data_IF_458238394079
#
_entry.id   IF_458238394079
#
_cell.length_a   1.000
_cell.length_b   1.000
_cell.length_c   1.000
_cell.angle_alpha   90.00
_cell.angle_beta   90.00
_cell.angle_gamma   90.00
#
_symmetry.space_group_name_H-M   'P 1'
#
loop_
_entity.id
_entity.type
_entity.pdbx_description
1 polymer ?
#
# COMPACT_ATOMS: atom_id res chain seq x y z
N UNK A 1 14.09 -1.63 10.94
CA UNK A 1 13.25 -2.25 9.45
C UNK A 1 11.78 -1.51 9.49
N UNK A 2 11.55 -0.77 10.91
CA UNK A 2 10.35 0.02 11.12
C UNK A 2 10.17 1.25 9.66
N UNK A 3 11.18 1.83 9.82
CA UNK A 3 10.91 3.24 9.13
C UNK A 3 11.22 2.85 7.57
N UNK A 4 11.58 1.92 6.87
CA UNK A 4 11.93 1.28 5.49
C UNK A 4 9.93 0.89 5.30
N UNK A 5 9.45 0.15 6.04
CA UNK A 5 7.96 -0.59 5.93
C UNK A 5 7.13 1.03 6.19
N UNK A 6 7.29 2.21 7.20
CA UNK A 6 6.97 3.04 6.80
C UNK A 6 6.90 4.39 5.42
N UNK A 7 7.65 4.32 5.15
CA UNK A 7 7.85 5.07 3.92
C UNK A 7 7.62 4.35 3.09
N UNK A 8 7.79 2.80 2.84
CA UNK A 8 7.02 2.16 1.95
C UNK A 8 5.61 2.20 1.73
N UNK A 9 4.45 2.19 2.89
CA UNK A 9 3.23 2.74 2.98
C UNK A 9 3.22 4.29 2.76
N UNK A 10 3.49 5.08 3.05
CA UNK A 10 3.45 6.39 2.55
C UNK A 10 3.69 6.04 1.01
N UNK A 11 4.63 5.82 0.38
CA UNK A 11 4.75 6.14 -1.21
C UNK A 11 3.70 5.29 -2.02
N UNK A 12 2.97 4.58 -1.39
CA UNK A 12 1.73 3.79 -1.64
C UNK A 12 0.82 4.04 -1.94
N UNK A 13 0.11 5.18 -0.53
CA UNK A 13 -0.15 5.99 -0.20
C UNK A 13 -0.77 7.08 -1.19
N UNK A 14 0.79 7.69 -1.55
CA UNK A 14 0.72 8.56 -2.69
C UNK A 14 0.40 8.13 -3.69
N UNK A 15 1.24 7.42 -4.39
CA UNK A 15 0.81 6.86 -5.31
C UNK A 15 -0.40 6.40 -5.81
N UNK A 16 -1.40 5.58 -4.83
CA UNK A 16 -2.72 5.71 -4.94
C UNK A 16 -3.71 7.00 -4.79
N UNK A 17 -3.21 7.74 -4.50
CA UNK A 17 -4.09 9.20 -4.56
C UNK A 17 -3.72 10.27 -5.93
N UNK A 18 -2.64 9.69 -6.55
CA UNK A 18 -2.44 10.30 -7.72
C UNK A 18 -2.89 9.30 -9.00
N UNK A 19 -2.82 8.22 -8.70
CA UNK A 19 -3.91 7.52 -9.95
C UNK A 19 -5.09 7.33 -9.56
N UNK A 20 -5.45 7.80 -8.07
CA UNK A 20 -7.14 7.96 -7.99
C UNK A 20 -7.65 9.22 -8.61
N UNK A 21 -7.05 10.19 -8.75
CA UNK A 21 -6.85 11.85 -9.32
C UNK A 21 -7.13 11.05 -11.14
N UNK A 22 -6.01 10.27 -11.37
CA UNK A 22 -5.54 10.91 -12.53
C UNK A 22 -7.05 9.39 -13.00
N UNK A 23 -7.48 8.57 -12.48
CA UNK A 23 -8.69 8.13 -13.06
C UNK A 23 -9.86 8.94 -13.21
N UNK A 24 -10.04 9.64 -12.26
CA UNK A 24 -11.45 10.69 -12.06
C UNK A 24 -10.98 12.04 -13.33
N UNK A 25 -10.10 12.04 -14.24
CA UNK A 25 -9.89 12.95 -14.83
C UNK A 25 -9.85 12.46 -16.49
N UNK A 26 -9.72 11.53 -16.83
CA UNK A 26 -9.71 10.07 -17.91
C UNK A 26 -11.05 9.71 -18.50
N UNK A 27 -10.63 9.08 -19.32
CA UNK A 27 -12.59 8.48 -20.26
C UNK A 27 -12.72 7.27 -19.71
N UNK A 28 -13.69 6.98 -19.85
CA UNK A 28 -14.71 5.26 -19.26
C UNK A 28 -13.91 4.20 -19.15
N UNK A 29 -13.26 4.20 -20.45
CA UNK A 29 -12.51 3.35 -20.77
C UNK A 29 -10.91 2.62 -20.17
N UNK A 30 -10.39 3.97 -19.88
CA UNK A 30 -9.12 4.28 -19.42
C UNK A 30 -9.06 3.91 -17.98
N UNK A 31 -10.40 4.77 -17.37
CA UNK A 31 -9.89 4.61 -16.17
C UNK A 31 -10.35 3.30 -15.37
N UNK A 32 -10.57 2.16 -16.00
CA UNK A 32 -10.98 0.77 -15.63
C UNK A 32 -9.36 -0.04 -15.87
N UNK A 33 -8.52 0.60 -16.98
CA UNK A 33 -6.91 0.09 -16.81
C UNK A 33 -6.40 0.75 -15.12
N UNK A 34 -7.09 1.91 -14.96
CA UNK A 34 -6.44 3.00 -13.94
C UNK A 34 -7.18 1.94 -12.77
N UNK A 35 -8.49 1.62 -11.96
CA UNK A 35 -8.52 0.83 -11.00
C UNK A 35 -7.70 -0.55 -10.86
N UNK A 36 -8.02 -1.34 -11.90
CA UNK A 36 -6.57 -2.28 -12.11
C UNK A 36 -5.08 -1.99 -10.76
N UNK A 37 -4.95 -0.80 -11.99
CA UNK A 37 -3.51 -0.50 -11.05
C UNK A 37 -3.63 -0.24 -9.80
N UNK A 38 -4.63 0.25 -9.36
CA UNK A 38 -5.30 0.83 -7.78
C UNK A 38 -4.93 -0.47 -6.66
N UNK A 39 -5.63 -1.73 -7.19
CA UNK A 39 -5.86 -2.86 -6.89
C UNK A 39 -5.03 -3.09 -6.50
N UNK A 40 -3.97 -3.17 -7.63
CA UNK A 40 -2.45 -3.92 -7.15
C UNK A 40 -1.92 -2.95 -6.04
N UNK A 41 -1.65 -1.87 -6.29
CA UNK A 41 -1.23 -0.64 -5.22
C UNK A 41 -1.86 -1.39 -3.77
N UNK A 42 -3.25 -1.60 -3.62
CA UNK A 42 -3.70 -2.06 -1.96
C UNK A 42 -3.47 -3.39 -2.02
N UNK A 43 -3.15 -4.06 -2.41
CA UNK A 43 -2.87 -5.33 -2.17
C UNK A 43 -1.55 -5.12 -1.82
N UNK A 44 -0.32 -4.35 -2.12
CA UNK A 44 0.94 -4.22 -1.81
C UNK A 44 0.70 -3.10 -0.84
N UNK A 45 0.04 -2.90 -0.35
CA UNK A 45 0.01 -2.02 0.86
C UNK A 45 -0.51 -2.64 1.78
N UNK A 46 -1.50 -3.22 1.76
CA UNK A 46 -2.29 -4.51 2.24
C UNK A 46 -1.06 -5.69 3.20
N UNK A 47 -0.34 -5.62 2.11
CA UNK A 47 1.32 -7.05 2.02
C UNK A 47 2.06 -6.03 3.04
N UNK A 48 2.35 -4.96 2.67
CA UNK A 48 3.52 -4.20 3.38
C UNK A 48 3.35 -3.81 5.31
N UNK A 49 1.54 -3.87 5.37
CA UNK A 49 0.97 -3.60 6.84
C UNK A 49 1.02 -4.65 7.20
N UNK A 50 1.03 -6.23 6.70
CA UNK A 50 1.39 -7.64 7.16
C UNK A 50 2.51 -7.55 7.63
N UNK A 51 3.22 -7.51 6.86
CA UNK A 51 4.86 -7.50 7.34
C UNK A 51 5.08 -6.57 8.26
N UNK A 52 4.85 -5.42 8.58
CA UNK A 52 5.19 -4.25 9.54
C UNK A 52 4.16 -5.09 11.01
N UNK A 53 3.17 -6.01 10.85
CA UNK A 53 2.98 -6.87 12.13
C UNK A 53 3.58 -7.83 12.66
N UNK A 54 3.84 -8.49 11.45
CA UNK A 54 4.67 -9.47 11.66
C UNK A 54 6.05 -9.03 12.99
N UNK A 55 6.70 -8.32 11.94
CA UNK A 55 7.98 -7.87 12.41
C UNK A 55 7.76 -7.39 14.20
N UNK A 56 6.80 -6.57 14.23
CA UNK A 56 6.10 -5.89 15.71
C UNK A 56 5.92 -6.98 16.86
N UNK A 57 5.26 -7.69 16.29
CA UNK A 57 4.58 -8.90 16.98
C UNK A 57 5.69 -9.85 17.78
N UNK A 58 6.92 -10.41 16.79
CA UNK A 58 8.25 -11.36 17.05
C UNK A 58 8.57 -10.70 17.67
N UNK A 59 9.13 -9.40 18.12
CA UNK A 59 9.61 -8.51 19.46
C UNK A 59 9.03 -8.63 21.27
N UNK A 60 7.86 -9.75 21.36
CA UNK A 60 7.06 -10.03 22.74
C UNK A 60 7.31 -11.46 23.16
N UNK A 61 7.96 -12.10 22.21
CA UNK A 61 7.67 -13.43 22.91
C UNK A 61 9.03 -13.61 23.79
N UNK A 62 9.25 -13.16 24.86
CA UNK A 62 10.58 -13.35 25.59
C UNK A 62 10.14 -13.51 26.72
N UNK A 63 10.48 -14.51 27.23
CA UNK A 63 10.88 -15.33 28.26
C UNK A 63 9.57 -15.62 29.80
N UNK A 64 9.38 -16.76 29.77
CA UNK A 64 9.31 -17.69 30.79
C UNK A 64 9.81 -18.69 31.06
#
# INVERSE_FOLDING_TARGET
MEDRLTWLADILSRVRRKLASHRDDITHAEAHKVREVIADVDAAALITKEIRNEHTGSSGAGTN
#
